data_IF_035644625953
#
_entry.id   IF_035644625953
#
_cell.length_a   1.000
_cell.length_b   1.000
_cell.length_c   1.000
_cell.angle_alpha   90.00
_cell.angle_beta   90.00
_cell.angle_gamma   90.00
#
_symmetry.space_group_name_H-M   'P 1'
#
loop_
_entity.id
_entity.type
_entity.pdbx_description
1 polymer ?
#
# COMPACT_ATOMS: atom_id res chain seq x y z
N UNK A 1 -9.18 18.13 11.49
CA UNK A 1 -8.95 17.71 10.48
C UNK A 1 -7.72 16.78 10.60
N UNK A 2 -7.51 15.55 9.84
CA UNK A 2 -6.39 14.38 9.51
C UNK A 2 -5.52 14.87 9.20
N UNK A 3 -4.37 14.47 9.34
CA UNK A 3 -3.03 14.76 8.57
C UNK A 3 -3.16 13.98 7.85
N UNK A 4 -2.78 14.18 6.34
CA UNK A 4 -2.43 13.39 4.84
C UNK A 4 -1.85 11.86 5.06
N UNK A 5 -0.51 11.98 5.89
CA UNK A 5 0.09 11.07 6.24
C UNK A 5 -0.94 9.61 6.82
N UNK A 6 -1.48 10.76 7.86
CA UNK A 6 -2.47 9.49 8.78
C UNK A 6 -3.58 8.77 8.22
N UNK A 7 -3.61 9.74 7.06
CA UNK A 7 -5.13 9.37 6.00
C UNK A 7 -3.63 8.23 5.16
N UNK A 8 -2.63 8.18 4.09
CA UNK A 8 -2.09 7.02 3.92
C UNK A 8 -1.86 5.71 4.61
N UNK A 9 -1.58 5.81 5.58
CA UNK A 9 -1.18 5.19 6.78
C UNK A 9 -2.65 4.32 6.92
N UNK A 10 -3.84 4.44 7.23
CA UNK A 10 -4.98 4.06 7.47
C UNK A 10 -5.50 3.44 6.32
N UNK A 11 -5.09 3.92 4.83
CA UNK A 11 -5.70 3.12 3.71
C UNK A 11 -4.97 1.94 3.56
N UNK A 12 -3.52 1.96 3.41
CA UNK A 12 -2.44 1.11 3.73
C UNK A 12 -3.09 -0.20 4.45
N UNK A 13 -3.08 0.25 5.81
CA UNK A 13 -3.10 -0.53 6.78
C UNK A 13 -5.07 -1.50 6.50
N UNK A 14 -5.63 -0.60 6.17
CA UNK A 14 -7.41 -1.42 5.82
C UNK A 14 -6.96 -1.98 4.52
N UNK A 15 -6.23 -2.11 3.77
CA UNK A 15 -5.93 -2.44 2.20
C UNK A 15 -5.27 -3.66 2.25
N UNK A 16 -4.04 -3.98 3.51
CA UNK A 16 -2.99 -5.16 3.64
C UNK A 16 -4.07 -5.97 4.58
N UNK A 17 -5.00 -5.54 5.45
CA UNK A 17 -5.14 -6.72 6.49
C UNK A 17 -6.84 -6.71 6.64
N UNK A 18 -7.56 -6.08 5.46
CA UNK A 18 -9.39 -5.94 6.10
C UNK A 18 -9.81 -6.19 4.56
N UNK A 19 -9.92 -4.83 4.05
CA UNK A 19 -10.67 -4.65 3.24
C UNK A 19 -9.75 -5.06 1.69
N UNK A 20 -8.47 -5.63 1.21
CA UNK A 20 -8.15 -5.78 0.58
C UNK A 20 -8.04 -5.18 -0.79
N UNK A 21 -8.68 -4.31 -1.24
CA UNK A 21 -8.94 -3.38 -2.26
C UNK A 21 -9.33 -2.40 -1.74
N UNK A 22 -8.72 -0.98 -2.33
CA UNK A 22 -9.56 -0.04 -2.33
C UNK A 22 -9.30 1.23 -3.42
N UNK A 23 -10.76 1.28 -3.74
CA UNK A 23 -10.63 2.36 -4.97
C UNK A 23 -10.77 4.00 -4.44
N UNK A 24 -10.44 4.92 -5.07
CA UNK A 24 -10.08 6.13 -5.15
C UNK A 24 -10.17 6.89 -6.63
N UNK A 25 -11.41 6.94 -7.04
CA UNK A 25 -11.94 7.34 -8.22
C UNK A 25 -11.62 6.40 -9.33
N UNK A 26 -10.84 6.64 -10.33
CA UNK A 26 -10.46 6.06 -11.21
C UNK A 26 -9.38 4.89 -10.84
N UNK A 27 -9.05 5.20 -9.68
CA UNK A 27 -7.50 4.46 -9.29
C UNK A 27 -8.08 3.36 -8.70
N UNK A 28 -7.31 1.87 -8.60
CA UNK A 28 -7.44 0.78 -7.60
C UNK A 28 -5.94 0.70 -6.86
N UNK A 29 -6.27 0.11 -5.56
CA UNK A 29 -4.75 -0.42 -4.50
C UNK A 29 -5.36 -1.44 -4.44
N UNK A 30 -4.87 -2.77 -4.87
CA UNK A 30 -5.25 -4.38 -4.77
C UNK A 30 -4.98 -5.12 -3.97
N UNK A 31 -5.12 -5.68 -2.93
CA UNK A 31 -3.55 -6.69 -2.03
C UNK A 31 -2.86 -7.58 -3.07
N UNK A 32 -3.78 -7.93 -3.97
CA UNK A 32 -3.03 -9.20 -4.80
C UNK A 32 -2.05 -8.66 -5.95
N UNK A 33 -2.39 -7.34 -6.17
CA UNK A 33 -1.21 -6.77 -6.84
C UNK A 33 0.03 -6.08 -6.24
N UNK A 34 0.13 -5.90 -5.07
CA UNK A 34 1.30 -6.10 -4.30
C UNK A 34 1.69 -6.95 -3.95
N UNK A 35 1.07 -8.20 -3.94
CA UNK A 35 2.03 -9.55 -3.43
C UNK A 35 2.72 -10.32 -4.89
N UNK A 36 1.78 -9.44 -6.10
CA UNK A 36 2.38 -9.91 -7.01
C UNK A 36 3.58 -9.13 -7.36
N UNK A 37 3.79 -7.71 -7.02
CA UNK A 37 4.93 -6.78 -7.27
C UNK A 37 6.20 -6.76 -6.05
N UNK A 38 5.91 -7.07 -4.91
CA UNK A 38 7.22 -7.78 -3.92
C UNK A 38 8.09 -9.08 -4.74
N UNK A 39 7.22 -9.75 -5.39
CA UNK A 39 7.81 -10.67 -6.28
C UNK A 39 8.85 -10.49 -7.26
N UNK A 40 8.59 -9.39 -7.53
CA UNK A 40 9.78 -8.80 -9.26
C UNK A 40 10.68 -7.95 -8.58
N UNK A 41 12.12 -8.33 -9.58
CA UNK A 41 13.13 -7.28 -9.29
C UNK A 41 12.80 -6.42 -9.64
N UNK A 42 12.34 -5.45 -10.43
CA UNK A 42 11.83 -3.79 -10.50
C UNK A 42 10.93 -3.07 -9.40
N UNK A 43 10.72 -4.03 -8.72
CA UNK A 43 9.53 -3.64 -7.71
C UNK A 43 10.25 -2.32 -6.65
N UNK A 44 9.71 -1.43 -6.05
CA UNK A 44 10.77 -0.35 -5.27
C UNK A 44 9.87 -1.27 -3.47
N UNK A 45 9.02 -1.61 -3.61
CA UNK A 45 8.29 -2.37 -2.53
C UNK A 45 9.13 -3.42 -1.99
N UNK A 46 9.33 -3.62 -0.73
CA UNK A 46 9.65 -4.47 0.21
C UNK A 46 8.73 -5.83 0.53
N UNK A 47 9.21 -7.38 0.87
CA UNK A 47 8.45 -8.23 1.87
C UNK A 47 7.69 -7.44 2.52
N UNK A 48 8.53 -6.66 3.56
CA UNK A 48 7.71 -6.09 4.61
C UNK A 48 6.61 -5.16 4.39
N UNK A 49 6.78 -4.70 3.35
CA UNK A 49 5.94 -3.68 2.90
C UNK A 49 4.32 -4.37 2.93
N UNK A 50 3.85 -5.32 2.39
CA UNK A 50 2.99 -6.06 2.20
C UNK A 50 2.67 -7.35 2.86
N UNK A 51 3.76 -7.95 3.87
CA UNK A 51 3.84 -9.43 4.11
C UNK A 51 4.12 -8.84 6.05
N UNK A 52 3.87 -9.26 6.92
CA UNK A 52 4.22 -9.16 8.30
C UNK A 52 4.63 -7.52 8.48
N UNK A 53 3.48 -6.66 8.18
CA UNK A 53 2.79 -5.28 8.41
C UNK A 53 3.85 -4.44 9.15
N UNK A 54 4.63 -3.48 9.27
CA UNK A 54 4.79 -2.83 10.48
C UNK A 54 3.94 -1.64 9.99
N UNK A 55 2.41 -1.56 10.86
CA UNK A 55 1.58 -0.31 10.83
C UNK A 55 1.75 0.80 10.94
N UNK A 56 3.24 0.56 11.75
CA UNK A 56 3.67 2.37 12.05
C UNK A 56 4.66 3.01 10.70
N UNK A 57 5.32 2.02 9.85
CA UNK A 57 6.23 2.56 9.03
C UNK A 57 5.36 3.45 7.68
N UNK A 58 5.92 4.51 7.96
CA UNK A 58 5.02 5.42 6.83
C UNK A 58 6.13 5.98 5.85
N UNK A 59 7.00 5.49 5.60
CA UNK A 59 7.77 5.41 4.56
C UNK A 59 7.14 4.36 3.40
N UNK A 60 7.10 3.00 3.96
CA UNK A 60 5.87 1.94 3.37
C UNK A 60 4.54 2.28 2.60
N UNK A 61 3.70 3.67 3.70
CA UNK A 61 2.56 4.45 2.92
C UNK A 61 2.95 4.71 1.66
N UNK A 62 3.91 5.38 1.76
CA UNK A 62 4.86 6.16 0.77
C UNK A 62 4.61 5.20 -0.15
N UNK A 63 5.60 4.26 -0.19
CA UNK A 63 5.77 3.32 -1.22
C UNK A 63 4.75 2.97 -1.85
N UNK A 64 3.74 2.43 -0.79
CA UNK A 64 2.39 1.33 -1.69
C UNK A 64 1.64 2.62 -2.29
N UNK A 65 1.72 3.68 -2.05
CA UNK A 65 0.59 4.82 -2.90
C UNK A 65 1.10 5.44 -4.05
N UNK A 66 2.74 5.37 -4.22
CA UNK A 66 2.98 5.77 -5.35
C UNK A 66 2.79 5.60 -6.89
N UNK A 67 2.95 5.90 -7.14
CA UNK A 67 2.02 6.18 -8.86
C UNK A 67 2.34 5.06 -9.33
N UNK A 68 3.89 4.53 -9.26
CA UNK A 68 4.18 3.57 -9.78
C UNK A 68 3.75 2.23 -9.81
N UNK A 69 2.85 2.18 -8.38
CA UNK A 69 2.37 1.17 -7.99
C UNK A 69 1.18 0.83 -8.15
N UNK A 70 0.23 1.93 -8.25
CA UNK A 70 -0.78 1.77 -8.27
C UNK A 70 -1.92 1.74 -9.87
N UNK A 71 -2.93 1.09 -10.19
CA UNK A 71 -3.46 0.75 -11.33
C UNK A 71 -4.29 1.19 -11.11
#
# INVERSE_FOLDING_TARGET
VQDPKHAKKTARNALMSGARLLTFGNSSARYSHFLNLIGRHDSIMYKNDVIKLDCQDDAAAYRTFCSSNLK
#
